data_IF_745576941798
#
_entry.id   IF_745576941798
#
_cell.length_a   1.000
_cell.length_b   1.000
_cell.length_c   1.000
_cell.angle_alpha   90.00
_cell.angle_beta   90.00
_cell.angle_gamma   90.00
#
_symmetry.space_group_name_H-M   'P 1'
#
loop_
_entity.id
_entity.type
_entity.pdbx_description
1 polymer ?
#
# COMPACT_ATOMS: atom_id res chain seq x y z
N UNK A 1 6.96 17.96 5.04
CA UNK A 1 6.16 16.34 5.45
C UNK A 1 4.84 16.80 5.72
N UNK A 2 3.90 16.35 5.71
CA UNK A 2 2.34 16.53 6.51
C UNK A 2 2.37 15.26 7.25
N UNK A 3 2.10 15.39 8.49
CA UNK A 3 1.39 13.90 9.69
C UNK A 3 0.14 14.01 9.82
N UNK A 4 -0.05 12.49 9.99
CA UNK A 4 -1.65 12.21 10.92
C UNK A 4 -1.71 11.24 11.46
N UNK A 5 -2.49 11.14 12.67
CA UNK A 5 -2.69 10.30 13.44
C UNK A 5 -3.35 9.08 12.69
N UNK A 6 -3.06 8.26 13.01
CA UNK A 6 -3.11 6.80 12.56
C UNK A 6 -5.05 6.32 13.24
N UNK A 7 -5.66 6.51 12.69
CA UNK A 7 -6.78 6.50 13.39
C UNK A 7 -6.95 6.69 14.66
N UNK A 8 -7.19 6.54 15.34
CA UNK A 8 -8.18 6.54 16.92
C UNK A 8 -6.47 6.57 17.93
N UNK A 9 -5.49 6.08 17.39
CA UNK A 9 -4.29 6.20 18.02
C UNK A 9 -3.52 7.41 18.14
N UNK A 10 -2.39 7.68 19.13
CA UNK A 10 -1.39 8.45 19.56
C UNK A 10 -0.19 8.46 18.59
N UNK A 11 -0.71 7.42 17.24
CA UNK A 11 0.55 7.14 16.17
C UNK A 11 0.36 8.13 15.10
N UNK A 12 2.08 8.91 15.20
CA UNK A 12 1.99 10.27 14.06
C UNK A 12 2.62 9.70 12.78
N UNK A 13 2.21 9.30 12.02
CA UNK A 13 2.02 8.94 10.51
C UNK A 13 2.45 9.71 9.33
N UNK A 14 3.51 9.96 8.86
CA UNK A 14 3.76 10.83 7.28
C UNK A 14 2.64 10.11 7.02
N UNK A 15 1.93 11.70 6.02
CA UNK A 15 0.99 11.27 4.60
C UNK A 15 1.35 10.21 4.11
N UNK A 16 2.54 10.50 3.23
CA UNK A 16 3.18 9.28 2.33
C UNK A 16 3.64 8.18 3.30
N UNK A 17 3.63 7.25 3.00
CA UNK A 17 3.99 5.88 2.86
C UNK A 17 4.87 5.07 2.16
N UNK A 18 6.12 4.36 2.22
CA UNK A 18 7.00 3.94 1.48
C UNK A 18 6.33 2.48 1.55
N UNK A 19 6.00 2.32 0.46
CA UNK A 19 6.16 0.69 0.04
C UNK A 19 6.99 -0.14 -0.38
N UNK A 20 7.30 -1.18 0.11
CA UNK A 20 8.23 -2.28 0.05
C UNK A 20 8.21 -3.35 -0.71
N UNK A 21 7.16 -3.68 -1.03
CA UNK A 21 6.98 -4.86 -2.43
C UNK A 21 7.89 -4.92 -3.49
N UNK A 22 8.29 -3.54 -3.96
CA UNK A 22 9.27 -3.72 -4.85
C UNK A 22 10.95 -4.25 -4.72
N UNK A 23 11.09 -4.25 -3.25
CA UNK A 23 12.33 -4.34 -2.83
C UNK A 23 12.55 -6.35 -2.07
N UNK A 24 11.19 -6.83 -2.06
CA UNK A 24 11.22 -8.15 -2.02
C UNK A 24 11.82 -9.25 -3.18
N UNK A 25 11.57 -8.31 -4.47
CA UNK A 25 12.06 -8.84 -5.37
C UNK A 25 11.15 -10.20 -5.83
N UNK A 26 11.90 -10.99 -6.76
CA UNK A 26 10.85 -12.51 -6.72
C UNK A 26 10.74 -12.39 -8.14
N UNK A 27 9.65 -13.52 -8.62
CA UNK A 27 9.34 -13.47 -10.02
C UNK A 27 8.35 -12.41 -10.45
N UNK A 28 7.46 -11.55 -9.01
CA UNK A 28 6.78 -10.48 -9.67
C UNK A 28 7.35 -9.43 -9.81
N UNK A 29 8.81 -8.84 -8.98
CA UNK A 29 9.48 -7.80 -9.62
C UNK A 29 10.43 -8.24 -10.68
N UNK A 30 10.63 -8.14 -11.91
CA UNK A 30 11.81 -8.90 -12.55
C UNK A 30 13.00 -7.85 -12.75
N UNK A 31 12.73 -6.80 -12.00
CA UNK A 31 13.96 -5.71 -11.66
C UNK A 31 15.19 -6.08 -10.42
N UNK A 32 16.36 -5.44 -11.11
CA UNK A 32 17.54 -5.85 -9.86
C UNK A 32 16.70 -5.78 -8.32
N UNK A 33 17.78 -7.51 -7.46
CA UNK A 33 17.07 -6.67 -6.49
C UNK A 33 17.98 -5.35 -5.58
N UNK A 34 16.77 -5.54 -4.41
CA UNK A 34 17.52 -4.75 -3.48
C UNK A 34 18.38 -5.15 -2.41
N UNK A 35 19.30 -4.22 -2.00
CA UNK A 35 20.54 -4.78 -1.27
C UNK A 35 20.79 -4.10 -0.12
N UNK A 36 20.87 -4.64 0.99
CA UNK A 36 20.79 -3.84 2.44
C UNK A 36 20.75 -2.62 2.86
N UNK A 37 22.27 -2.14 1.97
CA UNK A 37 23.19 -0.91 1.94
C UNK A 37 21.78 0.19 0.90
N UNK A 38 21.32 -0.52 -0.64
CA UNK A 38 19.80 -0.08 -1.20
C UNK A 38 19.22 0.48 0.12
N UNK A 39 18.59 -0.50 0.42
CA UNK A 39 17.15 0.02 1.77
C UNK A 39 17.79 0.78 2.51
N UNK A 40 18.92 0.86 3.12
CA UNK A 40 19.09 1.75 4.19
C UNK A 40 19.58 3.22 3.56
N UNK A 41 20.04 3.36 2.18
CA UNK A 41 19.88 5.10 1.88
C UNK A 41 18.52 5.09 0.91
N UNK A 42 17.66 3.99 1.41
CA UNK A 42 15.90 4.78 0.39
C UNK A 42 15.75 5.08 2.24
N UNK A 43 15.38 4.66 3.75
CA UNK A 43 15.35 5.02 4.47
C UNK A 43 16.01 5.92 5.05
N UNK A 44 17.18 6.35 4.93
CA UNK A 44 18.19 7.71 5.06
C UNK A 44 17.30 9.26 4.32
N UNK A 45 16.99 8.85 3.28
CA UNK A 45 16.25 9.59 2.49
C UNK A 45 14.90 9.36 2.97
N UNK A 46 14.24 8.55 3.32
CA UNK A 46 12.82 8.64 3.81
C UNK A 46 13.00 9.61 5.00
N UNK A 47 13.69 9.56 5.78
CA UNK A 47 13.65 10.23 7.06
C UNK A 47 14.26 11.70 6.98
N UNK A 48 15.56 12.24 5.86
CA UNK A 48 15.22 13.21 5.68
C UNK A 48 14.40 14.53 5.08
N UNK A 49 13.29 13.39 3.98
CA UNK A 49 12.04 14.38 3.72
C UNK A 49 10.89 13.95 4.33
N UNK A 50 11.59 13.40 5.82
CA UNK A 50 10.27 13.31 6.89
C UNK A 50 9.14 11.67 6.31
N UNK A 51 9.27 11.27 5.83
CA UNK A 51 8.85 9.82 5.57
C UNK A 51 9.41 8.92 6.65
N UNK A 52 7.75 8.62 8.00
CA UNK A 52 8.19 7.89 8.82
C UNK A 52 7.50 6.24 8.70
N UNK A 53 6.62 6.34 7.57
CA UNK A 53 5.58 5.49 7.73
C UNK A 53 6.33 4.16 6.68
N UNK A 54 6.39 3.14 7.11
CA UNK A 54 6.87 2.08 5.70
C UNK A 54 5.81 1.50 6.53
N UNK A 55 5.53 0.41 5.12
CA UNK A 55 4.84 -0.42 4.61
C UNK A 55 5.27 -1.76 4.26
N UNK A 56 5.28 -3.10 4.62
CA UNK A 56 6.11 -4.59 4.25
C UNK A 56 4.43 -5.11 4.42
N UNK A 57 4.82 -6.75 4.28
CA UNK A 57 4.17 -7.98 4.01
C UNK A 57 4.88 -9.25 3.97
N UNK A 58 4.98 -10.33 4.49
CA UNK A 58 5.48 -11.59 4.52
C UNK A 58 5.88 -12.05 3.13
N UNK A 59 4.25 -12.02 2.41
CA UNK A 59 4.43 -12.65 0.83
C UNK A 59 5.23 -11.61 -0.29
N UNK A 60 5.55 -10.58 0.43
CA UNK A 60 6.60 -9.90 -0.15
C UNK A 60 8.45 -10.18 -0.68
N UNK A 61 8.16 -11.13 -1.69
CA UNK A 61 9.69 -12.31 -1.78
C UNK A 61 9.62 -13.39 -0.71
N UNK A 62 8.39 -13.77 -0.36
CA UNK A 62 8.45 -15.16 0.71
C UNK A 62 9.32 -14.39 2.18
N UNK A 63 9.07 -13.55 2.72
CA UNK A 63 9.96 -12.79 3.63
C UNK A 63 11.14 -12.37 3.22
N UNK A 64 11.53 -11.97 2.30
CA UNK A 64 12.99 -11.32 1.87
C UNK A 64 12.97 -9.86 2.03
N UNK A 65 11.53 -8.96 1.76
CA UNK A 65 11.25 -8.09 2.12
C UNK A 65 11.50 -7.02 3.54
N UNK A 66 10.63 -8.42 4.77
CA UNK A 66 10.75 -8.03 5.92
C UNK A 66 12.24 -7.96 6.17
N UNK A 67 13.56 -9.53 5.82
CA UNK A 67 14.48 -9.45 6.69
C UNK A 67 15.64 -8.31 6.05
N UNK A 68 14.99 -7.97 4.87
CA UNK A 68 15.93 -6.78 4.17
C UNK A 68 15.70 -5.52 5.08
N UNK A 69 14.74 -5.37 5.48
CA UNK A 69 14.27 -3.75 6.33
C UNK A 69 14.90 -4.42 8.16
N UNK A 70 14.27 -5.34 8.40
CA UNK A 70 15.19 -5.57 9.67
C UNK A 70 16.63 -5.77 9.91
N UNK A 71 17.40 -5.75 8.97
CA UNK A 71 18.73 -5.32 8.49
C UNK A 71 18.49 -3.63 8.57
N UNK A 72 18.30 -3.39 7.23
CA UNK A 72 18.55 -1.93 7.44
C UNK A 72 18.10 -1.44 8.62
N UNK A 73 17.00 -1.31 9.69
CA UNK A 73 16.31 -0.49 11.21
C UNK A 73 17.25 -0.94 11.70
N UNK A 74 18.01 -1.60 12.05
CA UNK A 74 19.01 -2.02 13.07
C UNK A 74 19.81 -1.13 14.00
N UNK A 75 19.56 -0.63 14.98
CA UNK A 75 19.56 0.47 15.57
C UNK A 75 19.25 1.71 15.36
N UNK A 76 18.08 1.79 14.94
CA UNK A 76 16.82 3.02 14.40
C UNK A 76 15.55 2.83 14.09
N UNK A 77 15.20 1.32 14.42
CA UNK A 77 13.92 1.21 14.88
C UNK A 77 12.75 2.04 15.22
N UNK A 78 12.90 2.74 16.18
CA UNK A 78 12.01 3.82 16.79
C UNK A 78 12.47 5.21 15.70
N UNK A 79 12.74 5.19 14.33
CA UNK A 79 12.64 6.08 13.61
C UNK A 79 11.36 6.11 13.00
N UNK A 80 10.70 4.96 12.68
CA UNK A 80 9.78 4.55 12.01
C UNK A 80 8.64 3.78 12.12
N UNK A 81 7.52 4.22 11.93
CA UNK A 81 6.35 3.21 12.23
C UNK A 81 6.24 2.27 11.01
N UNK A 82 6.28 1.12 11.82
CA UNK A 82 6.74 -0.17 10.72
C UNK A 82 5.02 -0.75 11.05
N UNK A 83 4.36 -1.10 9.42
CA UNK A 83 3.54 -1.72 9.16
C UNK A 83 3.68 -2.92 8.05
N UNK A 84 3.31 -4.17 9.02
CA UNK A 84 2.87 -5.22 7.76
C UNK A 84 1.90 -5.89 7.98
N UNK A 85 2.14 -6.65 6.98
CA UNK A 85 0.19 -7.51 7.32
C UNK A 85 0.67 -8.96 7.90
N UNK A 86 -0.50 -9.86 7.77
CA UNK A 86 -1.11 -10.96 8.50
C UNK A 86 -2.27 -12.09 7.48
N UNK A 87 -2.55 -12.88 7.76
CA UNK A 87 -3.28 -13.58 6.99
C UNK A 87 -3.32 -14.56 5.68
N UNK A 88 -2.00 -14.31 4.80
CA UNK A 88 -1.59 -14.72 3.39
C UNK A 88 0.43 -15.56 4.27
N UNK A 89 0.08 -16.60 4.28
CA UNK A 89 1.50 -17.60 4.51
C UNK A 89 1.35 -18.66 4.02
N UNK A 90 2.51 -19.14 3.89
CA UNK A 90 2.55 -20.46 3.13
C UNK A 90 3.31 -21.54 3.51
N UNK A 91 2.80 -22.10 5.73
CA UNK A 91 3.20 -23.21 6.29
C UNK A 91 2.73 -23.97 5.94
N UNK A 92 1.39 -23.85 5.34
CA UNK A 92 0.65 -25.26 5.03
C UNK A 92 0.28 -25.85 6.46
N UNK A 93 -0.47 -25.04 7.29
CA UNK A 93 -0.77 -25.62 8.23
C UNK A 93 -2.47 -25.25 8.32
N UNK A 94 -2.60 -25.20 7.55
CA UNK A 94 -4.50 -24.57 7.01
C UNK A 94 -4.84 -23.31 5.70
N UNK A 95 -5.65 -23.01 6.45
CA UNK A 95 -6.57 -22.06 5.79
C UNK A 95 -7.42 -21.85 4.28
N UNK A 96 -7.92 -21.23 3.71
CA UNK A 96 -8.21 -20.95 2.11
C UNK A 96 -6.81 -21.01 1.03
N UNK A 97 -6.78 -21.75 0.32
CA UNK A 97 -5.97 -21.82 -1.04
C UNK A 97 -6.15 -20.23 -1.68
N UNK A 98 -4.89 -19.53 -1.83
CA UNK A 98 -5.04 -18.13 -2.28
C UNK A 98 -4.62 -18.49 -3.88
N UNK A 99 -2.93 -18.64 -3.55
CA UNK A 99 -2.18 -18.53 -4.93
C UNK A 99 -0.95 -19.53 -4.65
N UNK A 100 -0.21 -20.14 -6.08
CA UNK A 100 0.77 -20.55 -5.97
C UNK A 100 1.60 -19.39 -6.91
N UNK A 101 3.30 -19.36 -5.91
CA UNK A 101 4.00 -18.61 -6.35
C UNK A 101 5.58 -18.90 -5.87
N UNK A 102 6.25 -19.02 -6.78
CA UNK A 102 8.16 -19.27 -6.68
C UNK A 102 7.74 -20.80 -6.04
N UNK A 103 6.95 -21.86 -5.88
CA UNK A 103 7.29 -23.33 -5.52
C UNK A 103 6.44 -23.26 -4.23
N UNK A 104 5.82 -21.96 -3.57
CA UNK A 104 4.92 -21.98 -2.18
C UNK A 104 3.56 -22.24 -2.83
N UNK A 105 3.20 -22.41 -1.99
CA UNK A 105 1.46 -22.18 -2.12
C UNK A 105 1.31 -21.11 -0.44
N UNK A 106 0.39 -20.15 -1.49
CA UNK A 106 0.24 -19.86 -0.07
C UNK A 106 -1.33 -19.57 0.25
N UNK A 107 -1.81 -19.55 1.59
CA UNK A 107 -3.36 -19.67 1.86
C UNK A 107 -3.37 -18.30 2.96
N UNK A 108 -4.80 -17.73 2.74
CA UNK A 108 -5.10 -17.22 3.35
C UNK A 108 -5.95 -18.27 4.66
N UNK A 109 -5.73 -17.55 5.96
CA UNK A 109 -5.74 -17.92 7.42
C UNK A 109 -5.94 -16.70 8.07
N UNK A 110 -7.57 -16.39 8.59
CA UNK A 110 -7.91 -15.58 9.33
C UNK A 110 -7.88 -16.11 10.98
N UNK A 111 -7.75 -17.29 11.23
CA UNK A 111 -8.08 -17.54 12.68
C UNK A 111 -7.06 -17.45 13.56
N UNK A 112 -7.37 -16.99 14.81
CA UNK A 112 -6.37 -16.35 15.78
C UNK A 112 -5.06 -17.06 15.93
N UNK A 113 -5.14 -18.68 15.89
CA UNK A 113 -3.32 -19.13 16.04
C UNK A 113 -2.81 -18.86 14.27
N UNK A 114 -3.38 -18.58 13.61
CA UNK A 114 -2.73 -18.23 12.45
C UNK A 114 -2.17 -16.79 12.31
N UNK A 115 -2.63 -16.05 12.85
CA UNK A 115 -2.36 -14.21 12.47
C UNK A 115 -1.76 -14.14 13.98
N UNK A 116 -1.93 -14.51 15.13
CA UNK A 116 -0.61 -14.71 16.08
C UNK A 116 0.34 -15.58 15.69
N UNK A 117 0.76 -16.17 14.69
CA UNK A 117 1.91 -16.84 14.49
C UNK A 117 2.52 -16.01 13.34
N UNK A 118 1.51 -15.62 12.31
CA UNK A 118 2.02 -14.33 11.20
C UNK A 118 3.16 -13.02 11.69
N UNK A 119 2.25 -12.84 13.35
CA UNK A 119 2.71 -11.65 13.10
C UNK A 119 4.08 -11.96 14.02
N UNK A 120 4.14 -13.20 15.06
CA UNK A 120 5.62 -14.00 15.78
C UNK A 120 6.93 -14.01 14.43
N UNK A 121 6.17 -14.59 13.47
CA UNK A 121 7.04 -14.99 11.97
C UNK A 121 7.78 -13.58 11.57
N UNK A 122 6.95 -12.62 11.68
CA UNK A 122 7.35 -11.39 11.36
C UNK A 122 8.24 -10.63 12.03
N UNK A 123 8.39 -10.42 13.49
CA UNK A 123 8.74 -10.10 14.34
C UNK A 123 10.08 -10.56 14.54
N UNK A 124 10.62 -12.02 14.06
CA UNK A 124 11.57 -12.80 13.99
C UNK A 124 11.97 -12.11 12.70
N UNK A 125 11.32 -12.24 11.54
CA UNK A 125 12.33 -11.62 10.03
C UNK A 125 13.34 -10.39 10.59
N UNK A 126 11.70 -9.32 10.93
CA UNK A 126 12.54 -7.87 11.09
C UNK A 126 13.89 -7.88 12.08
N UNK A 127 13.68 -9.31 13.41
CA UNK A 127 14.16 -8.38 14.93
C UNK A 127 13.78 -7.51 15.81
N UNK A 128 12.44 -7.41 15.72
CA UNK A 128 12.00 -6.10 16.72
C UNK A 128 10.95 -7.21 17.31
N UNK A 129 10.64 -6.41 18.16
CA UNK A 129 9.37 -7.20 19.20
C UNK A 129 8.46 -6.52 19.83
N UNK A 130 8.58 -5.71 18.62
CA UNK A 130 6.92 -4.88 18.37
C UNK A 130 6.74 -4.26 17.29
N UNK A 131 5.05 -4.39 16.82
CA UNK A 131 4.67 -3.21 15.14
C UNK A 131 4.10 -2.29 15.61
N UNK A 132 4.35 -1.08 14.83
CA UNK A 132 3.33 -0.47 15.10
C UNK A 132 1.89 -0.61 14.52
N UNK A 133 1.88 -1.08 13.32
CA UNK A 133 0.43 -1.81 12.82
C UNK A 133 0.64 -3.26 12.04
N UNK A 134 -0.45 -3.73 12.27
CA UNK A 134 -0.83 -5.34 11.23
C UNK A 134 -1.80 -5.34 10.66
N UNK A 135 -1.64 -5.24 9.30
CA UNK A 135 -2.75 -5.44 8.65
C UNK A 135 -2.97 -6.86 8.39
N UNK A 136 -4.02 -7.16 8.20
CA UNK A 136 -5.29 -8.63 7.57
C UNK A 136 -5.19 -8.47 5.93
N UNK A 137 -4.17 -8.71 5.17
CA UNK A 137 -4.11 -8.95 3.51
C UNK A 137 -5.33 -8.94 3.25
N UNK A 138 -5.88 -10.01 3.64
CA UNK A 138 -7.31 -10.59 2.70
C UNK A 138 -7.99 -11.08 4.21
N UNK A 139 -9.46 -10.35 4.21
CA UNK A 139 -10.28 -10.47 4.88
C UNK A 139 -10.78 -12.44 4.47
N UNK A 140 -11.00 -13.22 5.31
CA UNK A 140 -11.40 -14.42 4.71
C UNK A 140 -12.74 -14.70 5.27
N UNK A 141 -13.94 -14.94 4.89
CA UNK A 141 -15.63 -15.04 4.88
C UNK A 141 -15.57 -16.60 5.66
N UNK A 142 -14.22 -17.44 5.43
CA UNK A 142 -14.78 -18.82 6.09
C UNK A 142 -14.07 -18.68 7.44
N UNK A 143 -14.21 -18.18 8.14
CA UNK A 143 -13.63 -17.83 9.67
C UNK A 143 -14.39 -16.77 10.51
N UNK A 144 -14.92 -17.14 11.58
CA UNK A 144 -15.36 -16.02 12.42
C UNK A 144 -14.70 -14.72 12.41
N UNK A 145 -15.00 -13.46 12.07
CA UNK A 145 -14.76 -12.65 12.20
C UNK A 145 -13.87 -12.21 13.85
N UNK A 146 -15.18 -12.69 14.67
CA UNK A 146 -14.26 -12.52 16.08
C UNK A 146 -13.85 -13.18 16.31
N UNK A 147 -13.02 -14.24 15.93
CA UNK A 147 -12.15 -15.06 16.11
C UNK A 147 -11.06 -14.08 15.79
N UNK A 148 -10.64 -13.21 14.82
CA UNK A 148 -9.72 -12.27 14.20
C UNK A 148 -9.26 -11.24 14.87
N UNK A 149 -10.58 -10.69 14.77
CA UNK A 149 -11.02 -9.38 16.35
C UNK A 149 -10.62 -9.76 17.54
N UNK A 150 -10.84 -10.68 18.19
CA UNK A 150 -10.20 -11.60 19.47
C UNK A 150 -8.84 -11.12 19.90
N UNK A 151 -8.14 -12.46 18.59
CA UNK A 151 -6.50 -12.36 18.42
C UNK A 151 -5.69 -11.21 17.93
N UNK A 152 -6.22 -9.97 17.61
CA UNK A 152 -5.97 -8.84 17.39
C UNK A 152 -6.23 -7.86 18.55
N UNK A 153 -6.80 -7.80 19.46
CA UNK A 153 -7.34 -7.22 20.78
C UNK A 153 -6.20 -7.41 21.58
N UNK A 154 -6.19 -8.98 21.58
CA UNK A 154 -5.42 -9.48 22.49
C UNK A 154 -3.69 -9.13 22.15
N UNK A 155 -3.44 -9.13 21.41
CA UNK A 155 -2.03 -8.73 20.92
C UNK A 155 -1.66 -7.09 20.97
N UNK A 156 -2.72 -6.19 20.84
CA UNK A 156 -2.55 -4.90 21.21
C UNK A 156 -2.43 -5.03 22.49
N UNK A 157 -3.34 -5.37 23.49
CA UNK A 157 -2.99 -5.42 25.14
C UNK A 157 -1.74 -5.92 25.53
N UNK A 158 -1.41 -6.76 24.89
CA UNK A 158 0.04 -7.57 25.00
C UNK A 158 1.03 -6.59 24.72
N UNK A 159 1.01 -5.49 23.93
CA UNK A 159 1.81 -4.38 22.99
C UNK A 159 2.95 -5.18 21.76
N UNK A 160 2.59 -6.40 21.82
CA UNK A 160 3.34 -7.20 20.59
C UNK A 160 2.78 -6.42 19.12
N UNK A 161 1.64 -5.48 18.81
CA UNK A 161 1.30 -4.55 18.03
C UNK A 161 0.65 -3.10 18.63
N UNK A 162 0.74 -2.16 17.85
CA UNK A 162 0.00 -0.95 18.52
C UNK A 162 -1.43 -0.81 17.92
N UNK A 163 -1.67 -1.05 16.91
CA UNK A 163 -2.98 -1.40 15.91
C UNK A 163 -2.89 -1.88 15.22
N UNK A 164 -4.00 -2.02 14.35
CA UNK A 164 -4.28 -2.79 13.11
C UNK A 164 -4.94 -2.55 12.05
N UNK A 165 -5.58 -3.22 10.72
CA UNK A 165 -5.89 -2.42 9.55
C UNK A 165 -6.59 -3.37 8.75
N UNK A 166 -7.29 -3.24 8.01
CA UNK A 166 -7.67 -4.30 6.84
C UNK A 166 -7.25 -3.91 5.36
N UNK A 167 -7.17 -4.76 4.56
CA UNK A 167 -6.73 -4.78 3.27
C UNK A 167 -7.61 -5.69 2.25
N UNK A 168 -7.53 -5.24 0.88
CA UNK A 168 -8.46 -5.95 0.21
C UNK A 168 -9.63 -6.50 0.51
N UNK A 169 -10.04 -5.40 1.78
CA UNK A 169 -11.52 -5.92 2.22
C UNK A 169 -12.64 -5.27 0.89
N UNK A 170 -14.11 -5.53 1.56
CA UNK A 170 -15.22 -5.07 1.58
C UNK A 170 -15.85 -3.92 2.84
N UNK A 171 -16.45 -2.65 2.05
CA UNK A 171 -17.16 -1.79 3.25
C UNK A 171 -17.73 -2.79 4.47
N UNK A 172 -18.15 -3.42 4.24
CA UNK A 172 -18.96 -4.77 5.06
C UNK A 172 -18.15 -5.42 6.02
N UNK A 173 -16.85 -5.26 5.30
CA UNK A 173 -15.87 -6.04 6.52
C UNK A 173 -15.05 -5.44 7.48
N UNK A 174 -15.43 -4.07 7.26
CA UNK A 174 -15.01 -3.36 8.14
C UNK A 174 -15.82 -2.66 8.94
N UNK A 175 -16.79 -2.82 8.74
CA UNK A 175 -18.35 -2.55 9.75
C UNK A 175 -18.62 -3.80 10.57
N UNK A 176 -18.11 -5.04 9.66
CA UNK A 176 -18.76 -6.47 10.74
C UNK A 176 -17.00 -6.23 11.67
N UNK A 177 -15.57 -5.90 11.28
CA UNK A 177 -14.91 -5.43 12.39
C UNK A 177 -15.09 -4.53 13.34
N UNK A 178 -15.43 -3.84 13.09
CA UNK A 178 -15.74 -2.29 13.86
C UNK A 178 -17.34 -2.95 14.91
N UNK A 179 -18.09 -3.28 14.26
CA UNK A 179 -19.35 -3.93 15.23
C UNK A 179 -18.96 -5.03 16.25
N UNK A 180 -17.81 -5.98 15.99
CA UNK A 180 -17.32 -6.54 16.88
C UNK A 180 -16.32 -5.95 17.92
N UNK A 181 -16.45 -5.10 17.98
CA UNK A 181 -15.74 -4.33 19.03
C UNK A 181 -14.33 -4.08 18.72
N UNK A 182 -13.66 -4.26 17.51
CA UNK A 182 -12.38 -4.03 16.72
C UNK A 182 -11.95 -1.93 16.32
N UNK A 183 -11.04 -2.19 16.53
CA UNK A 183 -10.45 -0.40 16.40
C UNK A 183 -9.31 -0.98 14.92
N UNK A 184 -10.29 -0.86 14.08
CA UNK A 184 -9.34 -0.38 12.69
C UNK A 184 -9.08 0.62 12.69
N UNK A 185 -7.77 1.35 12.83
CA UNK A 185 -6.96 2.19 12.38
C UNK A 185 -7.12 2.46 10.84
N UNK A 186 -6.45 1.72 10.08
CA UNK A 186 -6.20 1.77 8.79
C UNK A 186 -6.82 0.93 7.73
N UNK A 187 -7.58 1.71 6.88
CA UNK A 187 -8.06 0.42 5.53
C UNK A 187 -6.76 0.46 4.31
N UNK A 188 -6.36 -0.08 4.14
CA UNK A 188 -5.44 -0.36 3.00
C UNK A 188 -6.15 -0.54 1.49
N UNK A 189 -6.37 0.14 0.11
CA UNK A 189 -6.97 -0.74 -0.77
C UNK A 189 -6.77 -0.09 -1.53
N UNK A 190 -6.79 -0.67 -2.90
CA UNK A 190 -6.23 -0.28 -4.17
C UNK A 190 -7.74 1.04 -4.58
N UNK A 191 -6.41 1.84 -5.04
CA UNK A 191 -7.26 3.39 -5.73
C UNK A 191 -6.11 3.98 -5.91
N UNK A 192 -6.75 4.42 -7.40
CA UNK A 192 -6.01 5.28 -8.47
C UNK A 192 -6.90 6.39 -9.41
N UNK A 193 -6.81 6.82 -10.06
CA UNK A 193 -7.36 7.90 -10.88
C UNK A 193 -7.59 6.80 -12.06
N UNK A 194 -7.63 5.89 -12.66
CA UNK A 194 -8.02 4.51 -13.08
C UNK A 194 -9.28 3.64 -12.85
N UNK A 195 -8.73 3.21 -11.66
CA UNK A 195 -9.85 2.46 -10.46
C UNK A 195 -10.69 3.11 -9.33
N UNK A 196 -11.06 4.10 -9.60
CA UNK A 196 -11.62 4.76 -8.27
C UNK A 196 -13.12 4.65 -7.40
N UNK A 197 -13.31 3.80 -8.18
CA UNK A 197 -14.69 3.39 -7.83
C UNK A 197 -14.62 2.33 -6.42
N UNK A 198 -14.02 1.46 -6.08
CA UNK A 198 -14.22 0.82 -4.69
C UNK A 198 -13.38 1.74 -3.85
N UNK A 199 -12.42 2.37 -3.75
CA UNK A 199 -11.87 2.88 -3.06
C UNK A 199 -12.73 3.81 -2.35
N UNK A 200 -14.12 4.92 -3.27
CA UNK A 200 -14.78 5.67 -2.59
C UNK A 200 -15.54 5.11 -2.11
N UNK A 201 -16.05 3.82 -2.02
CA UNK A 201 -17.02 3.36 -1.39
C UNK A 201 -16.25 3.61 0.28
N UNK A 202 -15.41 3.36 0.79
CA UNK A 202 -14.84 3.47 2.01
C UNK A 202 -15.21 5.38 2.67
N UNK A 203 -15.47 5.88 1.79
CA UNK A 203 -14.65 7.21 2.15
C UNK A 203 -15.44 7.32 3.52
N UNK A 204 -17.42 7.54 3.40
CA UNK A 204 -17.98 7.73 4.37
C UNK A 204 -17.72 7.25 5.95
N UNK A 205 -17.36 5.97 5.36
CA UNK A 205 -17.19 4.78 6.43
C UNK A 205 -15.61 5.10 7.47
N UNK A 206 -14.80 5.76 6.84
CA UNK A 206 -13.52 5.84 7.20
C UNK A 206 -13.87 6.85 7.88
N UNK A 207 -14.82 7.85 7.50
CA UNK A 207 -15.05 9.29 8.38
C UNK A 207 -15.66 8.87 9.59
N UNK A 208 -16.78 8.19 9.48
CA UNK A 208 -17.58 7.62 10.69
C UNK A 208 -16.59 7.18 11.87
N UNK A 209 -15.66 6.26 11.41
CA UNK A 209 -14.78 5.69 12.06
C UNK A 209 -13.66 6.31 12.81
N UNK A 210 -13.31 7.84 11.88
CA UNK A 210 -12.15 7.85 12.46
C UNK A 210 -10.72 7.14 11.06
N UNK A 211 -10.78 6.54 10.20
CA UNK A 211 -10.19 4.95 10.23
C UNK A 211 -9.60 5.83 8.69
N UNK A 212 -7.56 5.57 9.31
CA UNK A 212 -6.93 5.88 7.61
C UNK A 212 -7.62 5.71 6.44
N UNK A 213 -7.92 6.45 5.45
CA UNK A 213 -7.83 5.73 3.99
C UNK A 213 -6.50 5.31 3.44
N UNK A 214 -6.09 4.56 3.31
CA UNK A 214 -4.01 4.34 2.73
C UNK A 214 -4.08 3.74 0.83
N UNK A 215 -4.56 4.50 0.23
CA UNK A 215 -4.30 3.61 -1.22
C UNK A 215 -2.61 3.46 -1.39
N UNK A 216 -2.75 1.88 -2.05
CA UNK A 216 -1.95 1.40 -2.93
C UNK A 216 -2.24 1.54 -4.14
N UNK A 217 -1.19 1.42 -5.25
CA UNK A 217 -1.54 1.45 -6.59
C UNK A 217 -1.60 2.73 -7.31
N UNK A 218 -1.40 3.68 -6.92
CA UNK A 218 -2.23 4.92 -6.67
C UNK A 218 -1.41 5.63 -8.44
N UNK A 219 -0.08 4.74 -8.38
CA UNK A 219 0.72 5.23 -10.11
C UNK A 219 0.40 4.03 -11.06
N UNK A 220 -0.51 3.04 -10.56
CA UNK A 220 -0.53 2.03 -11.50
C UNK A 220 0.72 0.99 -11.63
N UNK A 221 1.44 0.70 -10.97
CA UNK A 221 2.84 -0.05 -11.13
C UNK A 221 4.02 0.68 -11.94
N UNK A 222 3.45 2.08 -12.36
CA UNK A 222 4.52 2.93 -12.62
C UNK A 222 3.97 3.00 -13.83
N UNK A 223 2.50 2.94 -14.72
CA UNK A 223 1.73 3.08 -15.76
C UNK A 223 1.60 4.87 -16.05
N UNK A 224 1.58 5.72 -14.77
CA UNK A 224 1.00 6.97 -14.35
C UNK A 224 2.58 7.92 -14.23
N UNK A 225 3.58 7.38 -14.34
CA UNK A 225 4.60 7.93 -13.74
C UNK A 225 5.46 8.93 -15.21
N UNK A 226 5.12 8.40 -16.21
CA UNK A 226 5.82 9.42 -17.62
C UNK A 226 4.72 8.65 -18.71
N UNK A 227 5.39 9.67 -19.62
CA UNK A 227 4.87 8.56 -21.17
C UNK A 227 6.21 7.60 -21.57
N UNK A 228 7.04 7.75 -20.91
CA UNK A 228 8.26 7.10 -21.35
C UNK A 228 8.17 5.86 -20.49
N UNK A 229 7.10 5.41 -19.69
CA UNK A 229 7.31 4.08 -18.69
C UNK A 229 6.35 3.11 -20.08
N UNK A 230 5.15 3.89 -20.80
CA UNK A 230 4.50 3.02 -21.59
C UNK A 230 5.08 2.44 -22.27
N UNK A 231 6.18 2.59 -22.66
CA UNK A 231 7.25 1.90 -23.83
C UNK A 231 8.08 0.81 -22.96
N UNK A 232 7.68 0.76 -22.12
CA UNK A 232 8.64 -0.32 -21.42
C UNK A 232 8.61 -1.85 -21.71
N UNK A 233 8.90 -2.70 -21.68
CA UNK A 233 8.49 -4.56 -22.18
C UNK A 233 9.23 -4.95 -20.55
N UNK A 234 8.21 -5.65 -20.25
CA UNK A 234 8.15 -6.44 -19.27
C UNK A 234 8.69 -8.03 -19.27
N UNK A 235 8.79 -8.78 -18.46
CA UNK A 235 8.74 -10.10 -18.36
C UNK A 235 7.57 -10.84 -18.59
N UNK A 236 7.57 -11.87 -19.15
CA UNK A 236 6.17 -13.14 -18.67
C UNK A 236 5.72 -12.91 -17.07
N UNK A 237 6.46 -12.83 -16.80
CA UNK A 237 6.51 -13.33 -14.97
C UNK A 237 6.23 -11.92 -13.97
N UNK A 238 6.58 -10.72 -14.78
CA UNK A 238 6.71 -9.43 -14.05
C UNK A 238 5.10 -9.23 -14.13
N UNK A 239 4.58 -8.60 -12.74
CA UNK A 239 2.71 -8.36 -12.74
C UNK A 239 2.81 -7.15 -13.67
N UNK A 240 3.72 -6.75 -13.98
CA UNK A 240 3.29 -5.37 -15.09
C UNK A 240 2.74 -5.78 -16.43
N UNK A 241 2.98 -6.99 -16.93
CA UNK A 241 2.81 -7.16 -17.73
C UNK A 241 1.20 -8.07 -18.18
N UNK A 242 0.83 -8.15 -17.25
CA UNK A 242 -0.90 -8.68 -17.30
C UNK A 242 -1.38 -7.57 -16.83
N UNK A 243 -1.67 -6.44 -16.43
CA UNK A 243 -2.50 -5.49 -16.44
C UNK A 243 -2.62 -5.06 -17.28
N UNK A 244 -3.62 -4.16 -17.36
CA UNK A 244 -4.88 -3.42 -18.31
C UNK A 244 -4.02 -2.65 -19.39
N UNK A 245 -3.61 -1.72 -18.67
CA UNK A 245 -2.27 -1.12 -19.42
C UNK A 245 -1.27 -1.52 -20.17
N UNK A 246 -1.14 -2.41 -20.52
CA UNK A 246 -0.36 -3.15 -21.20
C UNK A 246 -1.00 -3.24 -22.47
N UNK A 247 -2.80 -3.19 -22.78
CA UNK A 247 -3.38 -3.27 -23.72
C UNK A 247 -3.39 -2.11 -25.06
N UNK A 248 -3.00 -2.61 -26.08
CA UNK A 248 -2.48 -0.99 -26.89
C UNK A 248 -3.93 -0.01 -26.93
N UNK A 249 -5.05 -0.50 -26.80
CA UNK A 249 -6.03 0.73 -26.84
C UNK A 249 -6.10 1.19 -25.67
N UNK A 250 -5.77 0.58 -24.36
CA UNK A 250 -5.69 1.42 -23.16
C UNK A 250 -4.54 2.23 -22.89
N UNK A 251 -3.44 2.03 -23.44
CA UNK A 251 -2.14 2.91 -23.48
C UNK A 251 -2.48 3.74 -24.75
N UNK A 252 -3.04 3.77 -25.46
CA UNK A 252 -3.17 4.72 -26.46
C UNK A 252 -3.94 6.29 -25.83
N UNK A 253 -5.11 5.10 -24.78
CA UNK A 253 -5.72 6.72 -23.91
C UNK A 253 -5.00 6.92 -22.75
N UNK A 254 -4.32 6.30 -22.04
CA UNK A 254 -2.77 7.14 -20.99
C UNK A 254 -2.35 7.56 -22.10
N UNK A 255 -1.76 7.64 -23.61
CA UNK A 255 -0.69 9.02 -23.89
C UNK A 255 -1.64 10.30 -24.19
N UNK A 256 -2.93 9.97 -24.52
CA UNK A 256 -3.89 11.11 -24.57
C UNK A 256 -3.81 11.86 -23.10
N UNK A 257 -4.09 11.32 -22.05
CA UNK A 257 -3.83 11.38 -21.22
C UNK A 257 -3.28 12.29 -20.55
N UNK A 258 -1.86 12.09 -20.60
CA UNK A 258 -0.48 12.21 -20.60
C UNK A 258 -0.49 13.90 -21.10
N UNK A 259 -0.79 13.88 -22.43
CA UNK A 259 -0.69 15.16 -23.24
C UNK A 259 -2.01 16.20 -22.56
N UNK A 260 -3.03 15.65 -22.08
CA UNK A 260 -3.64 16.88 -21.32
C UNK A 260 -3.61 17.22 -19.83
N UNK A 261 -2.69 16.32 -19.33
CA UNK A 261 -2.18 16.46 -18.21
C UNK A 261 -1.20 17.47 -17.91
N UNK A 262 -0.40 17.36 -18.92
CA UNK A 262 1.13 18.10 -19.08
C UNK A 262 1.19 19.48 -19.20
N UNK A 263 -0.01 20.50 -19.53
CA UNK A 263 -0.33 21.59 -19.26
C UNK A 263 -0.06 22.14 -17.40
N UNK A 264 -0.92 21.13 -16.63
CA UNK A 264 -1.02 20.84 -15.36
C UNK A 264 0.29 20.59 -14.76
N UNK A 265 0.79 19.90 -15.01
CA UNK A 265 2.48 19.62 -14.69
C UNK A 265 3.48 20.73 -15.26
N UNK A 266 3.30 21.42 -15.80
CA UNK A 266 3.92 22.65 -15.99
C UNK A 266 3.25 24.05 -14.83
N UNK A 267 2.00 24.20 -15.03
CA UNK A 267 1.42 25.20 -13.40
C UNK A 267 1.61 24.67 -12.59
N UNK A 268 1.90 23.34 -12.14
CA UNK A 268 1.69 22.94 -10.31
C UNK A 268 3.48 22.92 -10.53
N UNK A 269 4.32 22.96 -11.43
CA UNK A 269 5.57 22.45 -11.88
C UNK A 269 6.06 21.21 -10.77
N UNK A 270 5.45 20.30 -11.20
CA UNK A 270 5.63 19.23 -10.79
C UNK A 270 6.16 18.05 -12.02
N UNK A 271 6.23 16.71 -11.45
CA UNK A 271 5.94 15.64 -12.42
C UNK A 271 4.60 15.00 -12.52
N UNK A 272 4.20 13.84 -13.48
CA UNK A 272 3.14 13.23 -13.66
C UNK A 272 2.93 12.17 -12.71
N UNK A 273 3.74 11.82 -11.94
CA UNK A 273 3.77 11.11 -10.48
C UNK A 273 3.22 11.97 -9.54
N UNK A 274 3.89 13.44 -8.95
CA UNK A 274 3.25 13.86 -7.75
C UNK A 274 2.19 14.65 -8.74
N UNK A 275 1.68 15.20 -9.69
CA UNK A 275 0.41 15.50 -10.00
C UNK A 275 -0.90 14.24 -9.89
N UNK A 276 -0.43 12.82 -10.04
CA UNK A 276 -1.67 12.09 -10.00
C UNK A 276 -1.61 11.61 -8.29
N UNK A 277 -0.30 11.68 -7.50
CA UNK A 277 -0.61 11.59 -5.90
C UNK A 277 -1.46 12.75 -5.78
N UNK A 278 -1.33 13.76 -5.74
CA UNK A 278 -2.01 15.17 -5.27
C UNK A 278 -3.29 14.66 -5.74
N UNK A 279 -3.97 14.49 -6.87
CA UNK A 279 -5.00 14.11 -7.21
C UNK A 279 -5.39 12.98 -6.04
N UNK A 280 -5.08 11.80 -5.55
CA UNK A 280 -5.26 11.09 -5.03
C UNK A 280 -5.94 11.56 -3.42
N UNK A 281 -4.98 12.90 -3.00
CA UNK A 281 -4.93 13.43 -1.95
C UNK A 281 -5.99 14.05 -1.80
N UNK A 282 -6.31 14.73 -2.82
CA UNK A 282 -7.72 15.84 -2.70
C UNK A 282 -9.31 15.00 -2.69
N UNK A 283 -9.03 13.24 -2.77
CA UNK A 283 -10.23 12.57 -2.43
C UNK A 283 -10.60 12.66 -1.30
N UNK A 284 -9.47 12.32 -0.41
CA UNK A 284 -10.26 12.12 1.45
C UNK A 284 -9.26 12.44 2.29
N UNK A 285 -9.69 13.18 3.46
CA UNK A 285 -9.33 14.16 3.88
C UNK A 285 -7.98 13.36 4.89
N UNK A 286 -8.34 12.13 4.89
CA UNK A 286 -7.21 11.64 5.76
C UNK A 286 -7.15 10.47 4.96
N UNK A 287 -6.45 10.29 3.80
CA UNK A 287 -5.61 10.14 2.42
C UNK A 287 -4.46 9.33 3.16
N UNK A 288 -3.70 8.27 2.99
CA UNK A 288 -2.77 8.06 3.07
C UNK A 288 -2.29 7.61 1.81
N UNK A 289 -1.04 7.84 1.15
CA UNK A 289 0.03 7.67 -0.29
C UNK A 289 0.61 6.15 0.07
N UNK A 290 0.27 5.30 0.26
CA UNK A 290 1.02 3.93 0.23
C UNK A 290 1.66 4.31 -1.57
N UNK A 291 3.02 4.92 -1.55
CA UNK A 291 3.84 4.25 -2.53
C UNK A 291 5.24 3.58 -2.88
N UNK A 292 5.22 2.72 -3.48
CA UNK A 292 6.71 1.05 -4.13
C UNK A 292 7.41 3.07 -4.70
N UNK A 293 8.46 3.08 -3.66
CA UNK A 293 9.70 3.86 -3.38
C UNK A 293 11.42 2.86 -3.39
N UNK A 294 11.96 3.28 -4.15
CA UNK A 294 12.89 1.93 -4.73
C UNK A 294 14.52 2.66 -4.72
N UNK A 295 14.57 3.97 -4.91
CA UNK A 295 15.43 5.44 -5.64
C UNK A 295 15.53 6.36 -4.40
N UNK A 296 16.39 7.04 -4.00
CA UNK A 296 16.25 8.47 -3.10
C UNK A 296 15.26 9.73 -3.98
N UNK A 297 15.56 9.38 -5.37
CA UNK A 297 15.24 9.91 -6.72
C UNK A 297 13.30 10.43 -6.50
N UNK A 298 12.63 9.04 -6.31
CA UNK A 298 11.61 8.68 -6.04
C UNK A 298 10.44 9.16 -4.78
N UNK A 299 11.57 9.27 -3.75
CA UNK A 299 10.99 9.93 -2.64
C UNK A 299 10.89 11.51 -2.68
N UNK A 300 11.81 11.96 -3.19
CA UNK A 300 12.18 13.44 -3.22
C UNK A 300 11.21 14.00 -4.74
N UNK A 301 10.29 12.70 -5.30
CA UNK A 301 9.64 13.45 -6.60
C UNK A 301 7.79 13.07 -5.78
N UNK A 302 7.67 12.15 -4.75
CA UNK A 302 6.58 11.69 -4.16
C UNK A 302 6.47 13.22 -3.42
N UNK A 303 7.22 13.18 -2.22
CA UNK A 303 7.15 14.69 -1.61
C UNK A 303 6.63 15.96 -1.93
N UNK A 304 6.70 15.87 -3.50
CA UNK A 304 6.11 17.31 -3.97
C UNK A 304 4.69 17.46 -4.07
N UNK A 305 4.04 15.99 -4.16
CA UNK A 305 2.59 16.32 -4.24
C UNK A 305 1.52 16.73 -2.69
N UNK A 306 2.69 16.83 -1.70
CA UNK A 306 2.05 17.18 -0.55
C UNK A 306 1.95 19.06 -1.05
N UNK A 307 2.89 19.59 -1.67
CA UNK A 307 2.49 21.28 -1.57
C UNK A 307 1.42 21.42 -2.84
N UNK A 308 1.00 20.32 -3.67
CA UNK A 308 0.21 20.87 -5.13
C UNK A 308 -1.37 20.67 -4.44
N UNK A 309 -1.74 21.77 -4.60
CA UNK A 309 -3.21 22.09 -3.80
C UNK A 309 -3.76 22.22 -5.60
N UNK A 310 -4.57 21.28 -6.23
CA UNK A 310 -5.35 21.03 -6.84
C UNK A 310 -6.63 21.78 -6.65
N UNK A 311 -7.14 22.30 -8.16
CA UNK A 311 -8.67 22.92 -7.94
C UNK A 311 -8.69 22.11 -8.41
N UNK A 312 -10.52 21.68 -8.16
CA UNK A 312 -11.81 21.49 -8.99
C UNK A 312 -11.84 21.41 -9.80
N UNK A 313 -11.63 22.68 -10.63
CA UNK A 313 -11.54 22.04 -11.95
C UNK A 313 -10.21 21.47 -12.87
N UNK A 314 -9.34 21.56 -12.32
CA UNK A 314 -7.74 20.59 -12.33
C UNK A 314 -8.44 18.97 -12.14
N UNK A 315 -8.97 18.87 -11.05
CA UNK A 315 -9.19 17.41 -10.63
C UNK A 315 -10.28 17.40 -11.82
N UNK A 316 -11.51 17.64 -11.95
CA UNK A 316 -12.54 17.19 -12.90
C UNK A 316 -11.55 17.05 -14.36
N UNK A 317 -10.58 18.33 -14.56
CA UNK A 317 -9.91 17.57 -16.10
C UNK A 317 -9.21 16.41 -15.89
N UNK A 318 -8.57 16.26 -15.19
CA UNK A 318 -7.62 14.75 -15.26
C UNK A 318 -9.01 13.75 -15.18
N UNK A 319 -9.43 13.51 -14.65
CA UNK A 319 -10.74 12.53 -14.29
C UNK A 319 -11.15 12.40 -16.06
N UNK A 320 -11.98 13.45 -16.34
CA UNK A 320 -12.50 12.97 -17.99
C UNK A 320 -11.49 13.05 -19.20
N UNK A 321 -10.17 12.88 -18.46
CA UNK A 321 -8.91 12.71 -19.61
C UNK A 321 -8.64 10.78 -19.19
N UNK A 322 -9.22 10.73 -18.33
CA UNK A 322 -9.23 9.31 -18.32
C UNK A 322 -10.84 8.08 -18.48
N UNK A 323 -11.52 9.23 -18.23
CA UNK A 323 -12.99 8.91 -18.16
C UNK A 323 -13.25 7.23 -18.71
N UNK A 324 -12.60 7.64 -20.24
CA UNK A 324 -13.43 6.05 -21.17
C UNK A 324 -11.97 5.14 -21.09
N UNK A 325 -11.25 5.30 -20.33
CA UNK A 325 -10.16 4.09 -19.83
C UNK A 325 -10.50 3.39 -18.60
N UNK A 326 -11.31 3.64 -17.55
CA UNK A 326 -11.23 3.81 -16.27
C UNK A 326 -11.50 1.90 -15.90
N UNK A 327 -11.32 1.76 -15.29
CA UNK A 327 -11.68 0.11 -14.93
C UNK A 327 -11.86 -0.12 -13.69
N UNK A 328 -13.17 -1.38 -13.16
CA UNK A 328 -12.78 -1.83 -11.87
C UNK A 328 -11.78 -2.67 -11.24
N UNK A 329 -11.65 -2.81 -10.04
CA UNK A 329 -10.61 -3.08 -9.44
C UNK A 329 -10.35 -4.64 -9.84
N UNK A 330 -11.89 -5.60 -9.79
CA UNK A 330 -12.37 -6.55 -10.03
C UNK A 330 -11.38 -7.42 -11.41
N UNK A 331 -11.60 -6.19 -12.27
CA UNK A 331 -10.72 -6.39 -13.59
C UNK A 331 -9.47 -6.61 -13.95
N UNK A 332 -8.81 -6.42 -12.96
CA UNK A 332 -7.05 -6.37 -12.61
C UNK A 332 -6.48 -7.63 -12.83
#
# INVERSE_FOLDING_TARGET
MKFQKLGNTDIDVSVVALGTWGLGGGSVWTDKNSTVEDAKRLLDTCLEYGVNYIDTAPVYGTGVSEELLGKALKGRREDFVLQTKCSLNWRNEGGNFHYERDGYTVNNDTRAAAVKKDVEDSLRRMGTDYLDSIIVHYVCDSFPVEETVGALEDMVREGTIRTYGLSNSQPADLAAYQSTGGRVSVVQEFFSILSPFHGREYFELCKKHNTVFQTYGVLEEGFLTSPAFLERKFAKTDIRSRIPWTNPEKKEGLRRAFEIWKPLCKKYNCSFAALVEAWALSQYDRMSLLVGMRKASSVEDTVKCLDIKLCDEDVRHMEDAVKAIQVAVLDK
#
